data_IF_288475614830
#
_entry.id   IF_288475614830
#
_cell.length_a   1.000
_cell.length_b   1.000
_cell.length_c   1.000
_cell.angle_alpha   90.00
_cell.angle_beta   90.00
_cell.angle_gamma   90.00
#
_symmetry.space_group_name_H-M   'P 1'
#
loop_
_entity.id
_entity.type
_entity.pdbx_description
1 polymer ?
#
# COMPACT_ATOMS: atom_id res chain seq x y z
N UNK A 1 21.32 -17.22 -6.57
CA UNK A 1 20.25 -16.72 -7.18
C UNK A 1 19.53 -17.82 -7.06
N UNK A 2 19.12 -19.19 -6.53
CA UNK A 2 17.90 -20.47 -6.28
C UNK A 2 17.87 -19.55 -5.23
N UNK A 3 17.46 -19.42 -3.72
CA UNK A 3 17.24 -18.57 -2.59
C UNK A 3 16.43 -17.44 -3.50
N UNK A 4 16.89 -16.09 -3.92
CA UNK A 4 15.76 -15.23 -4.38
C UNK A 4 14.86 -15.67 -5.49
N UNK A 5 15.01 -16.93 -6.26
CA UNK A 5 13.52 -17.47 -7.23
C UNK A 5 12.61 -17.80 -5.68
N UNK A 6 13.39 -19.01 -5.25
CA UNK A 6 12.21 -19.38 -4.16
C UNK A 6 11.53 -18.07 -3.20
N UNK A 7 12.10 -17.29 -2.62
CA UNK A 7 11.36 -16.15 -1.95
C UNK A 7 10.55 -15.16 -3.09
N UNK A 8 11.04 -15.07 -3.97
CA UNK A 8 10.06 -14.29 -5.33
C UNK A 8 8.47 -15.71 -5.10
N UNK A 9 8.73 -16.62 -5.02
CA UNK A 9 7.63 -17.77 -5.57
C UNK A 9 6.88 -17.59 -4.78
N UNK A 10 7.26 -17.86 -3.99
CA UNK A 10 6.80 -17.80 -2.40
C UNK A 10 6.36 -16.29 -1.77
N UNK A 11 6.71 -15.58 -1.94
CA UNK A 11 5.83 -14.56 -1.87
C UNK A 11 4.32 -14.01 -2.92
N UNK A 12 4.49 -14.73 -3.77
CA UNK A 12 2.84 -14.76 -4.90
C UNK A 12 2.45 -15.47 -4.62
N UNK A 13 2.70 -16.79 -3.04
CA UNK A 13 1.57 -17.46 -2.51
C UNK A 13 0.03 -16.96 -2.33
N UNK A 14 -0.02 -15.91 -1.09
CA UNK A 14 -0.60 -15.18 -0.70
C UNK A 14 -1.61 -14.25 -1.84
N UNK A 15 -1.08 -13.86 -2.92
CA UNK A 15 -1.62 -13.48 -3.95
C UNK A 15 -2.85 -14.10 -4.90
N UNK A 16 -1.81 -15.26 -4.99
CA UNK A 16 -2.59 -16.15 -5.63
C UNK A 16 -3.48 -16.67 -4.96
N UNK A 17 -3.75 -17.30 -3.63
CA UNK A 17 -4.90 -17.76 -2.65
C UNK A 17 -5.57 -16.63 -2.54
N UNK A 18 -5.60 -15.24 -2.62
CA UNK A 18 -6.58 -14.54 -2.38
C UNK A 18 -7.26 -14.39 -3.72
N UNK A 19 -6.48 -14.37 -4.84
CA UNK A 19 -7.08 -14.50 -6.35
C UNK A 19 -8.09 -15.86 -6.73
N UNK A 20 -7.54 -16.93 -6.45
CA UNK A 20 -8.25 -18.20 -6.54
C UNK A 20 -9.91 -17.85 -5.73
N UNK A 21 -9.65 -17.82 -4.20
CA UNK A 21 -10.95 -17.38 -3.49
C UNK A 21 -11.73 -16.51 -4.28
N UNK A 22 -11.45 -15.20 -4.37
CA UNK A 22 -12.30 -14.43 -5.06
C UNK A 22 -13.02 -14.67 -6.32
N UNK A 23 -12.25 -15.87 -7.40
CA UNK A 23 -12.76 -16.42 -8.46
C UNK A 23 -14.00 -17.18 -8.38
N UNK A 24 -12.85 -18.22 -7.33
CA UNK A 24 -13.61 -19.67 -7.85
C UNK A 24 -15.32 -19.67 -6.53
N UNK A 25 -14.79 -19.00 -5.25
CA UNK A 25 -15.77 -18.82 -4.00
C UNK A 25 -16.84 -17.93 -3.98
N UNK A 26 -16.59 -16.55 -4.65
CA UNK A 26 -17.49 -15.82 -4.45
C UNK A 26 -18.78 -15.86 -5.34
N UNK A 27 -18.53 -16.53 -6.22
CA UNK A 27 -19.30 -16.95 -7.78
C UNK A 27 -18.85 -17.50 -8.42
N UNK A 28 -20.19 -18.41 -9.03
CA UNK A 28 -19.56 -19.92 -9.91
C UNK A 28 -19.78 -19.81 -10.92
N UNK A 29 -20.32 -17.84 -11.58
CA UNK A 29 -20.95 -17.86 -12.79
C UNK A 29 -19.43 -17.83 -13.75
N UNK A 30 -19.37 -18.17 -14.54
CA UNK A 30 -18.24 -18.41 -16.15
C UNK A 30 -17.70 -16.91 -16.48
N UNK A 31 -18.92 -16.19 -16.72
CA UNK A 31 -18.87 -14.90 -17.09
C UNK A 31 -18.36 -14.17 -16.17
N UNK A 32 -18.79 -14.47 -14.72
CA UNK A 32 -17.84 -13.49 -13.67
C UNK A 32 -16.71 -13.87 -13.35
N UNK A 33 -16.30 -15.70 -13.66
CA UNK A 33 -14.99 -16.15 -13.27
C UNK A 33 -13.53 -15.02 -14.77
N UNK A 34 -14.43 -14.72 -16.00
CA UNK A 34 -13.69 -14.18 -17.19
C UNK A 34 -13.42 -12.65 -16.78
N UNK A 35 -14.57 -12.05 -16.31
CA UNK A 35 -14.23 -10.48 -15.41
C UNK A 35 -13.39 -10.77 -13.99
N UNK A 36 -13.55 -11.57 -13.54
CA UNK A 36 -12.22 -11.53 -12.27
C UNK A 36 -10.81 -11.80 -13.40
N UNK A 37 -10.73 -12.73 -14.21
CA UNK A 37 -9.43 -13.26 -15.05
C UNK A 37 -8.90 -11.53 -15.71
N UNK A 38 -9.94 -11.07 -16.16
CA UNK A 38 -9.43 -9.83 -16.62
C UNK A 38 -9.51 -8.26 -16.03
N UNK A 39 -9.90 -8.78 -15.08
CA UNK A 39 -9.51 -7.51 -13.78
C UNK A 39 -8.13 -7.74 -13.34
N UNK A 40 -7.73 -8.74 -12.85
CA UNK A 40 -6.44 -9.19 -12.57
C UNK A 40 -5.24 -8.68 -13.76
N UNK A 41 -5.65 -9.10 -15.30
CA UNK A 41 -4.63 -8.81 -16.29
C UNK A 41 -4.39 -7.44 -16.32
N UNK A 42 -5.71 -6.82 -16.72
CA UNK A 42 -5.77 -5.76 -16.45
C UNK A 42 -5.15 -4.39 -15.22
N UNK A 43 -4.90 -5.40 -14.23
CA UNK A 43 -4.48 -4.74 -13.03
C UNK A 43 -2.81 -4.70 -12.94
N UNK A 44 -2.49 -5.78 -13.44
CA UNK A 44 -0.60 -5.68 -13.83
C UNK A 44 -0.58 -4.76 -15.54
N UNK A 45 -0.97 -4.81 -16.58
CA UNK A 45 -0.92 -4.10 -17.29
C UNK A 45 -1.20 -2.94 -16.67
N UNK A 46 -1.39 -2.18 -15.81
CA UNK A 46 -1.80 -0.79 -15.45
C UNK A 46 -0.38 0.09 -14.73
N UNK A 47 0.84 -1.16 -14.53
CA UNK A 47 1.77 -0.87 -14.41
C UNK A 47 2.64 -0.37 -14.79
N UNK A 48 2.85 -0.41 -16.59
CA UNK A 48 3.41 0.86 -17.19
C UNK A 48 3.39 1.78 -17.44
N UNK A 49 1.81 2.29 -17.73
CA UNK A 49 1.78 3.96 -17.76
C UNK A 49 1.79 4.41 -16.35
N UNK A 50 1.43 3.87 -15.25
CA UNK A 50 2.29 4.30 -14.02
C UNK A 50 3.86 4.45 -13.57
N UNK A 51 4.49 3.74 -14.18
CA UNK A 51 5.66 3.48 -14.70
C UNK A 51 6.31 4.96 -14.74
N UNK A 52 5.78 5.26 -16.49
CA UNK A 52 6.14 6.59 -17.08
C UNK A 52 5.75 7.53 -16.42
N UNK A 53 4.50 7.52 -15.69
CA UNK A 53 4.15 9.00 -15.26
C UNK A 53 4.69 9.45 -14.08
N UNK A 54 5.49 8.00 -13.18
CA UNK A 54 5.79 8.29 -11.73
C UNK A 54 7.33 8.80 -12.63
N UNK A 55 8.01 8.20 -12.94
CA UNK A 55 9.13 8.82 -14.10
C UNK A 55 9.15 10.24 -14.04
N UNK A 56 8.40 10.49 -15.11
CA UNK A 56 7.95 12.38 -15.34
C UNK A 56 7.47 12.95 -13.79
N UNK A 57 7.20 12.48 -13.53
CA UNK A 57 6.44 13.11 -12.22
C UNK A 57 7.86 13.43 -11.31
N UNK A 58 8.51 12.50 -10.65
CA UNK A 58 9.77 12.23 -10.09
C UNK A 58 11.01 13.55 -10.95
N UNK A 59 11.17 13.65 -12.21
CA UNK A 59 11.68 14.70 -12.76
C UNK A 59 11.23 16.09 -12.84
N UNK A 60 9.79 15.83 -12.65
CA UNK A 60 9.29 17.47 -12.75
C UNK A 60 9.84 17.94 -11.32
N UNK A 61 9.05 17.15 -10.42
CA UNK A 61 9.68 17.50 -8.85
C UNK A 61 10.64 17.89 -8.64
N UNK A 62 11.76 16.99 -9.17
CA UNK A 62 13.17 17.18 -8.74
C UNK A 62 13.66 19.12 -9.26
N UNK A 63 12.80 19.34 -10.79
CA UNK A 63 13.53 20.69 -11.21
C UNK A 63 12.66 21.60 -10.20
N UNK A 64 12.03 21.31 -9.62
CA UNK A 64 11.67 22.56 -7.90
C UNK A 64 12.25 23.13 -7.69
N UNK A 65 13.61 22.03 -7.39
CA UNK A 65 14.45 21.92 -6.10
C UNK A 65 13.71 22.30 -4.69
N UNK A 66 12.52 22.14 -4.58
CA UNK A 66 12.09 21.07 -3.25
C UNK A 66 12.64 20.05 -2.79
N UNK A 67 13.40 19.28 -3.04
CA UNK A 67 14.16 18.37 -2.87
C UNK A 67 15.09 18.74 -1.63
N UNK A 68 16.09 19.91 -1.93
CA UNK A 68 17.39 19.94 -1.32
C UNK A 68 16.72 21.33 -0.33
N UNK A 69 15.69 21.87 -0.73
CA UNK A 69 14.67 23.20 0.21
C UNK A 69 14.13 22.50 1.47
N UNK A 70 12.88 21.33 1.28
CA UNK A 70 12.57 20.55 2.40
C UNK A 70 12.06 19.44 1.81
N UNK A 71 13.17 18.51 2.01
CA UNK A 71 12.92 16.50 1.23
C UNK A 71 11.99 16.58 2.39
N UNK A 72 11.34 16.86 2.95
CA UNK A 72 10.28 15.73 3.66
C UNK A 72 8.83 16.21 3.06
N UNK A 73 8.77 17.30 2.62
CA UNK A 73 7.40 18.18 1.69
C UNK A 73 7.52 17.38 0.21
N UNK A 74 8.67 17.08 -0.11
CA UNK A 74 9.21 16.53 -1.51
C UNK A 74 8.58 15.12 -1.50
N UNK A 75 9.01 14.21 -0.52
CA UNK A 75 8.41 12.92 0.39
C UNK A 75 7.08 12.76 0.07
N UNK A 76 6.65 13.77 0.60
CA UNK A 76 4.87 13.44 0.70
C UNK A 76 4.52 13.85 -0.25
N UNK A 77 4.68 14.71 -1.51
CA UNK A 77 4.42 15.50 -2.53
C UNK A 77 4.76 14.42 -3.80
N UNK A 78 5.86 13.67 -3.73
CA UNK A 78 5.90 12.36 -4.32
C UNK A 78 5.24 11.24 -4.13
N UNK A 79 5.25 10.56 -3.24
CA UNK A 79 4.66 9.76 -2.36
C UNK A 79 3.13 9.84 -2.26
N UNK A 80 2.64 10.70 -2.03
CA UNK A 80 1.21 11.22 -2.20
C UNK A 80 0.04 11.45 -3.69
N UNK A 81 1.22 12.68 -4.27
CA UNK A 81 0.58 12.92 -5.53
C UNK A 81 1.48 12.01 -6.77
N UNK A 82 2.63 11.77 -7.11
CA UNK A 82 3.58 11.51 -8.07
C UNK A 82 3.19 9.65 -8.27
N UNK A 83 3.38 9.16 -7.12
CA UNK A 83 2.80 7.92 -6.51
C UNK A 83 1.63 6.93 -6.54
N UNK A 84 1.09 7.37 -5.24
CA UNK A 84 -0.33 6.87 -5.10
C UNK A 84 -1.00 7.23 -5.96
N UNK A 85 -1.33 8.35 -6.26
CA UNK A 85 -2.19 8.97 -7.21
C UNK A 85 -2.76 8.83 -8.48
N UNK A 86 -1.26 8.33 -9.22
CA UNK A 86 -1.34 7.94 -10.37
C UNK A 86 -1.16 5.73 -10.24
N UNK A 87 -1.33 5.78 -9.09
CA UNK A 87 -1.31 4.52 -9.20
C UNK A 87 -2.93 4.07 -8.81
N UNK A 88 -3.52 4.56 -7.77
CA UNK A 88 -4.85 4.30 -7.24
C UNK A 88 -5.69 4.90 -9.07
N UNK A 89 -5.33 5.52 -9.39
CA UNK A 89 -5.94 6.45 -10.71
C UNK A 89 -5.89 5.06 -11.94
N UNK A 90 -4.30 4.60 -12.41
CA UNK A 90 -4.44 3.48 -13.53
C UNK A 90 -5.44 2.20 -12.72
N UNK A 91 -5.14 1.71 -11.77
CA UNK A 91 -6.21 0.51 -11.34
C UNK A 91 -7.64 1.22 -11.32
N UNK A 92 -7.88 2.29 -11.01
CA UNK A 92 -9.69 2.52 -10.89
C UNK A 92 -9.87 2.71 -12.24
N UNK A 93 -9.19 3.16 -13.79
CA UNK A 93 -9.30 3.12 -14.77
C UNK A 93 -9.37 2.06 -15.57
N UNK A 94 -8.64 1.31 -15.33
CA UNK A 94 -7.84 -0.19 -15.78
C UNK A 94 -9.75 -1.46 -15.13
N UNK A 95 -9.88 -1.16 -14.16
CA UNK A 95 -11.10 -1.84 -13.52
C UNK A 95 -12.38 -1.24 -13.90
N UNK A 96 -12.46 0.60 -14.05
CA UNK A 96 -14.16 1.00 -15.28
C UNK A 96 -13.72 0.90 -16.79
N UNK A 97 -12.80 0.17 -17.45
CA UNK A 97 -12.59 -0.31 -18.22
C UNK A 97 -12.66 -1.72 -18.38
N UNK A 98 -12.72 -2.70 -17.49
CA UNK A 98 -13.44 -3.92 -17.43
C UNK A 98 -15.04 -3.53 -17.55
N UNK A 99 -15.97 -3.18 -16.48
CA UNK A 99 -17.33 -2.62 -16.13
C UNK A 99 -17.73 -2.03 -17.32
N UNK A 100 -16.92 -1.37 -18.48
CA UNK A 100 -17.81 -0.73 -19.18
C UNK A 100 -18.02 -1.69 -20.20
N UNK A 101 -17.15 -2.59 -20.21
CA UNK A 101 -16.63 -3.51 -21.77
C UNK A 101 -17.38 -5.49 -21.78
N UNK A 102 -18.79 -4.65 -21.06
CA UNK A 102 -19.61 -6.21 -20.29
C UNK A 102 -21.30 -6.09 -20.43
N UNK A 103 -21.47 -7.01 -20.94
CA UNK A 103 -23.35 -7.01 -20.71
C UNK A 103 -23.80 -8.09 -19.43
N UNK A 104 -23.08 -8.61 -18.36
CA UNK A 104 -22.78 -8.62 -17.32
C UNK A 104 -23.27 -8.04 -16.32
N UNK A 105 -24.29 -8.27 -15.79
CA UNK A 105 -25.46 -7.55 -14.49
C UNK A 105 -24.22 -7.90 -13.60
N UNK A 106 -23.38 -7.33 -13.08
CA UNK A 106 -22.70 -7.23 -11.45
C UNK A 106 -23.67 -6.85 -10.57
N UNK A 107 -23.36 -7.90 -9.69
CA UNK A 107 -23.44 -7.54 -7.93
C UNK A 107 -23.20 -6.41 -7.32
N UNK A 108 -23.17 -5.57 -6.27
CA UNK A 108 -21.92 -4.95 -5.40
C UNK A 108 -20.58 -5.70 -5.10
N UNK A 109 -21.29 -7.23 -4.89
CA UNK A 109 -19.78 -7.51 -4.27
C UNK A 109 -19.04 -8.48 -5.42
N UNK A 110 -19.76 -8.61 -6.82
CA UNK A 110 -18.98 -8.76 -7.88
C UNK A 110 -17.97 -7.58 -7.93
N UNK A 111 -18.30 -6.03 -8.18
CA UNK A 111 -17.73 -5.57 -7.87
C UNK A 111 -16.77 -4.89 -7.36
N UNK A 112 -16.51 -5.64 -5.96
CA UNK A 112 -15.78 -5.58 -4.81
C UNK A 112 -14.24 -6.22 -5.70
N UNK A 113 -15.30 -7.50 -5.56
CA UNK A 113 -14.14 -8.66 -5.85
C UNK A 113 -13.46 -8.23 -7.25
N UNK A 114 -14.00 -8.28 -8.33
CA UNK A 114 -13.15 -7.23 -9.72
C UNK A 114 -11.93 -5.96 -9.30
N UNK A 115 -12.36 -5.30 -8.49
CA UNK A 115 -11.75 -4.44 -8.00
C UNK A 115 -10.41 -4.79 -7.20
N UNK A 116 -10.76 -5.61 -6.56
CA UNK A 116 -9.62 -6.28 -5.81
C UNK A 116 -8.82 -6.89 -6.60
N UNK A 117 -9.25 -7.70 -7.22
CA UNK A 117 -8.63 -8.53 -8.52
C UNK A 117 -7.43 -7.71 -9.43
N UNK A 118 -8.18 -6.73 -9.66
CA UNK A 118 -7.53 -5.14 -10.13
C UNK A 118 -5.98 -5.03 -9.47
N UNK A 119 -6.45 -5.08 -7.97
CA UNK A 119 -5.46 -4.45 -6.84
C UNK A 119 -4.20 -5.50 -6.76
N UNK A 120 -5.10 -7.06 -6.66
CA UNK A 120 -4.12 -8.23 -6.46
C UNK A 120 -2.86 -8.05 -7.81
N UNK A 121 -3.42 -8.27 -9.03
CA UNK A 121 -2.80 -7.83 -10.44
C UNK A 121 -1.44 -6.81 -10.27
N UNK A 122 -2.24 -5.65 -10.19
CA UNK A 122 -0.95 -4.80 -9.79
C UNK A 122 0.28 -4.84 -8.89
N UNK A 123 0.16 -5.65 -7.40
CA UNK A 123 0.79 -5.90 -6.71
C UNK A 123 1.82 -7.35 -6.99
N UNK A 124 1.40 -7.77 -7.63
CA UNK A 124 1.90 -9.19 -7.93
C UNK A 124 3.09 -8.70 -9.13
N UNK A 125 2.67 -7.72 -9.93
CA UNK A 125 3.76 -7.38 -11.07
C UNK A 125 5.05 -6.56 -10.47
N UNK A 126 3.93 -5.61 -9.40
CA UNK A 126 4.82 -4.42 -8.85
C UNK A 126 6.12 -5.31 -7.90
N UNK A 127 5.62 -6.44 -7.33
CA UNK A 127 6.62 -7.00 -6.10
C UNK A 127 7.27 -7.84 -7.51
N UNK A 128 7.29 -8.18 -8.55
CA UNK A 128 8.25 -8.93 -9.44
C UNK A 128 9.28 -7.44 -9.77
N UNK A 129 8.90 -6.10 -9.91
CA UNK A 129 9.74 -5.10 -10.28
C UNK A 129 10.51 -5.20 -8.95
N UNK A 130 9.94 -4.81 -7.84
CA UNK A 130 10.86 -5.08 -6.87
C UNK A 130 11.91 -5.58 -6.50
N UNK A 131 11.03 -6.84 -6.76
CA UNK A 131 12.60 -7.97 -6.41
C UNK A 131 13.73 -8.44 -6.84
N UNK A 132 13.57 -7.16 -8.08
CA UNK A 132 15.30 -6.83 -8.68
C UNK A 132 15.60 -6.38 -7.92
N UNK A 133 17.26 -6.33 -7.29
CA UNK A 133 17.44 -5.79 -5.92
C UNK A 133 16.92 -6.10 -4.76
N UNK A 134 16.39 -6.35 -4.63
CA UNK A 134 15.61 -6.34 -3.47
C UNK A 134 16.47 -7.73 -1.98
N UNK A 135 16.45 -7.36 -0.96
CA UNK A 135 16.90 -8.72 -0.16
C UNK A 135 15.81 -9.25 0.23
N UNK A 136 16.27 -10.76 0.25
CA UNK A 136 14.88 -11.68 0.57
C UNK A 136 13.71 -11.44 1.61
N UNK A 137 14.17 -10.33 2.69
CA UNK A 137 13.15 -10.59 3.74
C UNK A 137 12.09 -9.92 3.32
N UNK A 138 12.85 -8.50 2.52
CA UNK A 138 11.85 -7.54 1.89
C UNK A 138 11.22 -8.01 0.57
N UNK A 139 11.30 -9.20 0.15
CA UNK A 139 10.63 -9.71 -0.87
C UNK A 139 9.50 -10.46 -0.18
N UNK A 140 9.69 -11.08 0.89
CA UNK A 140 8.89 -12.06 1.42
C UNK A 140 7.94 -11.33 2.42
N UNK A 141 8.02 -10.24 3.17
CA UNK A 141 6.87 -9.43 3.86
C UNK A 141 6.01 -8.46 2.89
N UNK A 142 6.55 -8.01 1.58
CA UNK A 142 5.73 -7.54 0.15
C UNK A 142 4.59 -8.41 -0.10
N UNK A 143 4.97 -10.18 -0.43
CA UNK A 143 4.00 -11.16 -0.71
C UNK A 143 3.00 -10.89 0.43
N UNK A 144 3.50 -10.76 1.69
CA UNK A 144 2.39 -11.22 2.87
C UNK A 144 1.05 -9.83 3.48
N UNK A 145 2.03 -8.38 3.04
CA UNK A 145 1.42 -7.92 3.59
C UNK A 145 0.12 -7.39 2.12
N UNK A 146 -0.22 -7.35 1.21
CA UNK A 146 -0.93 -7.64 0.01
C UNK A 146 -1.38 -5.92 0.21
N UNK A 147 -1.05 -4.76 0.56
CA UNK A 147 -1.59 -3.09 0.35
C UNK A 147 -2.58 -3.37 -0.84
N UNK A 148 -2.32 -3.43 -2.00
CA UNK A 148 -3.00 -3.18 -3.65
C UNK A 148 -3.81 -3.54 -3.40
N UNK A 149 -4.24 -5.21 -2.94
CA UNK A 149 -5.00 -5.86 -2.75
C UNK A 149 -6.34 -4.98 -1.53
N UNK A 150 -5.71 -4.60 -0.92
CA UNK A 150 -6.30 -3.87 0.32
C UNK A 150 -7.39 -2.25 -0.53
N UNK A 151 -6.38 -2.04 -1.02
CA UNK A 151 -7.02 -0.35 -1.69
C UNK A 151 -7.75 -0.95 -2.20
N UNK A 152 -7.62 -1.81 -3.27
CA UNK A 152 -8.60 -2.43 -4.38
C UNK A 152 -10.09 -2.23 -3.79
N UNK A 153 -9.72 -3.72 -2.98
CA UNK A 153 -10.96 -3.66 -1.86
C UNK A 153 -11.92 -2.70 -1.32
N UNK A 154 -11.24 -1.46 -0.47
CA UNK A 154 -11.52 -0.19 -0.46
C UNK A 154 -12.19 0.19 -1.55
N UNK A 155 -11.69 0.67 -2.36
CA UNK A 155 -12.51 1.29 -3.61
C UNK A 155 -13.52 0.35 -4.30
N UNK A 156 -13.15 -0.97 -4.01
CA UNK A 156 -14.14 -2.01 -4.80
C UNK A 156 -15.46 -1.50 -3.87
N UNK A 157 -15.80 -2.16 -2.68
CA UNK A 157 -16.68 -1.79 -2.04
C UNK A 157 -17.08 -0.85 -1.66
N UNK A 158 -16.52 0.28 -1.85
CA UNK A 158 -17.42 1.87 -1.92
C UNK A 158 -18.20 2.65 -3.19
N UNK A 159 -17.38 1.29 -4.44
CA UNK A 159 -18.42 1.71 -5.59
C UNK A 159 -19.50 0.91 -5.71
N UNK A 160 -19.16 -0.57 -5.36
CA UNK A 160 -20.44 -1.37 -5.25
C UNK A 160 -21.34 -0.57 -4.00
N UNK A 161 -20.80 -0.11 -2.63
CA UNK A 161 -21.94 0.58 -2.10
C UNK A 161 -22.75 1.93 -3.27
N UNK A 162 -21.85 2.63 -4.24
CA UNK A 162 -22.36 3.33 -4.80
C UNK A 162 -23.51 2.59 -6.37
N UNK A 163 -23.53 1.49 -6.26
CA UNK A 163 -24.26 0.36 -7.49
C UNK A 163 -25.50 0.12 -6.83
N UNK A 164 -25.01 -0.12 -5.12
CA UNK A 164 -26.17 -0.52 -4.60
C UNK A 164 -27.48 0.64 -4.01
N UNK A 165 -26.80 1.83 -3.80
CA UNK A 165 -28.10 2.90 -3.61
C UNK A 165 -27.78 4.07 -4.49
N UNK A 166 -27.16 3.56 -5.42
CA UNK A 166 -27.70 4.98 -6.78
C UNK A 166 -26.83 5.76 -6.74
N UNK A 167 -25.77 6.39 -5.35
CA UNK A 167 -25.10 7.33 -5.30
C UNK A 167 -23.77 7.41 -5.80
N UNK A 168 -23.16 8.41 -6.49
CA UNK A 168 -22.44 8.64 -7.52
C UNK A 168 -20.62 8.95 -6.24
N UNK A 169 -21.68 9.11 -5.06
CA UNK A 169 -20.32 9.77 -4.02
C UNK A 169 -19.26 9.09 -3.95
N UNK A 170 -20.10 7.66 -3.62
CA UNK A 170 -19.65 6.56 -2.97
C UNK A 170 -18.23 6.19 -3.84
N UNK A 171 -18.42 6.44 -5.32
CA UNK A 171 -17.35 5.91 -5.81
C UNK A 171 -16.42 7.00 -5.53
N UNK A 172 -16.65 8.39 -6.15
CA UNK A 172 -15.55 9.15 -5.20
C UNK A 172 -14.65 8.96 -4.05
N UNK A 173 -15.62 9.04 -3.19
CA UNK A 173 -15.21 8.69 -1.61
C UNK A 173 -14.27 7.16 -1.29
N UNK A 174 -14.65 6.23 -2.12
CA UNK A 174 -13.85 4.80 -2.07
C UNK A 174 -12.65 5.39 -2.79
N UNK A 175 -12.38 5.81 -3.84
CA UNK A 175 -11.09 6.52 -4.14
C UNK A 175 -9.73 7.01 -3.70
N UNK A 176 -10.63 8.28 -3.06
CA UNK A 176 -9.89 9.31 -2.19
C UNK A 176 -9.50 8.53 -1.16
N UNK A 177 -9.99 7.17 -0.15
CA UNK A 177 -10.01 6.99 0.94
C UNK A 177 -8.48 5.67 0.35
N UNK A 178 -8.82 5.27 -0.61
CA UNK A 178 -7.72 4.08 -1.06
C UNK A 178 -6.30 5.16 -1.49
N UNK A 179 -6.88 6.23 -2.22
CA UNK A 179 -5.29 6.79 -2.66
C UNK A 179 -4.51 7.12 -1.28
N UNK A 180 -5.57 8.11 -0.46
CA UNK A 180 -4.95 8.30 0.76
C UNK A 180 -4.25 7.30 1.74
N UNK A 181 -4.52 6.28 2.01
CA UNK A 181 -4.12 5.04 2.86
C UNK A 181 -3.19 4.76 2.29
N UNK A 182 -3.03 4.56 0.83
CA UNK A 182 -1.79 3.95 0.26
C UNK A 182 -0.56 5.26 -0.07
N UNK A 183 -1.07 6.80 -0.44
CA UNK A 183 0.33 7.53 -0.19
C UNK A 183 0.80 7.69 1.22
N UNK A 184 0.02 7.40 2.31
CA UNK A 184 0.33 7.27 3.68
C UNK A 184 1.24 6.08 4.49
N UNK A 185 0.96 5.38 3.31
CA UNK A 185 1.33 3.74 3.62
C UNK A 185 3.14 4.16 3.43
N UNK A 186 2.92 4.59 1.99
CA UNK A 186 4.34 4.80 1.09
C UNK A 186 5.37 5.77 2.13
N UNK A 187 4.78 6.99 2.47
CA UNK A 187 5.20 8.07 3.17
C UNK A 187 5.88 7.51 4.55
N UNK A 188 4.95 6.84 5.52
CA UNK A 188 5.39 6.24 6.35
C UNK A 188 6.72 5.22 6.88
N UNK A 189 6.88 4.96 5.50
CA UNK A 189 8.31 4.03 5.02
C UNK A 189 8.85 4.84 4.68
N UNK A 190 9.66 6.16 4.21
CA UNK A 190 10.08 6.98 4.33
C UNK A 190 11.51 6.84 4.92
N UNK A 191 12.41 7.46 4.76
CA UNK A 191 13.70 7.98 5.29
C UNK A 191 13.15 9.23 6.16
N UNK A 192 12.62 9.96 5.36
CA UNK A 192 12.49 11.42 5.77
C UNK A 192 11.36 11.25 7.07
N UNK A 193 10.60 10.27 6.88
CA UNK A 193 9.36 10.59 8.39
C UNK A 193 10.26 9.57 9.40
N UNK A 194 10.80 8.59 9.21
CA UNK A 194 11.74 7.71 9.90
C UNK A 194 12.52 9.08 10.61
N UNK A 195 13.23 10.17 10.11
CA UNK A 195 14.07 10.75 10.56
C UNK A 195 13.19 12.02 11.74
N UNK A 196 11.76 12.17 11.03
CA UNK A 196 10.93 13.00 12.26
C UNK A 196 11.05 11.86 13.36
N UNK A 197 10.68 10.83 13.41
CA UNK A 197 10.57 10.16 14.18
C UNK A 197 11.35 9.81 15.22
N UNK A 198 12.46 9.67 15.06
CA UNK A 198 13.79 9.97 16.02
C UNK A 198 14.28 11.26 16.64
N UNK A 199 13.99 11.54 15.74
CA UNK A 199 14.01 13.70 16.25
C UNK A 199 13.13 13.65 17.41
N UNK A 200 11.55 13.63 17.33
CA UNK A 200 11.00 13.72 18.42
C UNK A 200 11.26 12.98 19.53
N UNK A 201 11.31 11.52 19.36
CA UNK A 201 11.88 10.44 20.20
C UNK A 201 13.14 11.10 21.20
N UNK A 202 14.58 11.67 20.35
CA UNK A 202 15.21 12.68 21.39
C UNK A 202 14.93 13.61 21.87
N UNK A 203 14.13 14.73 21.31
CA UNK A 203 13.48 15.39 22.08
C UNK A 203 12.75 14.97 23.18
N UNK A 204 12.24 14.30 23.49
CA UNK A 204 11.57 13.71 24.72
C UNK A 204 12.38 13.02 25.42
N UNK A 205 12.98 12.74 24.85
CA UNK A 205 14.16 11.91 26.02
C UNK A 205 15.36 12.92 26.36
N UNK A 206 15.69 14.09 25.74
CA UNK A 206 15.64 15.34 26.51
C UNK A 206 15.69 15.93 27.19
N UNK A 207 13.97 16.58 27.00
CA UNK A 207 13.37 16.82 27.56
C UNK A 207 13.00 15.86 29.37
N UNK A 208 12.81 14.68 29.01
CA UNK A 208 13.19 13.88 29.75
C UNK A 208 14.58 13.85 31.06
N UNK A 209 15.24 14.16 30.28
CA UNK A 209 17.05 14.37 31.07
C UNK A 209 16.83 15.75 31.68
N UNK A 210 16.49 16.71 30.98
CA UNK A 210 16.00 17.97 31.60
C UNK A 210 15.11 18.08 32.61
N UNK A 211 14.14 17.46 33.28
CA UNK A 211 13.33 17.19 34.02
C UNK A 211 13.80 16.63 34.92
N UNK A 212 14.36 15.29 34.84
CA UNK A 212 15.47 14.09 35.42
C UNK A 212 16.48 14.76 36.48
N UNK A 213 17.10 15.97 35.70
CA UNK A 213 18.50 16.44 36.19
C UNK A 213 17.70 17.36 37.55
N UNK A 214 16.57 17.54 37.20
CA UNK A 214 16.24 18.77 38.71
C UNK A 214 15.53 17.93 39.95
N UNK A 215 15.69 16.35 39.37
CA UNK A 215 15.50 15.66 40.89
C UNK A 215 16.36 14.02 40.97
N UNK A 216 17.33 14.35 42.07
CA UNK A 216 18.37 13.45 42.28
C UNK A 216 18.00 11.74 42.13
N UNK A 217 16.44 11.47 42.41
CA UNK A 217 15.68 10.51 42.12
C UNK A 217 15.76 9.13 40.75
N UNK A 218 16.23 9.65 39.78
CA UNK A 218 15.39 9.35 38.53
C UNK A 218 17.05 8.66 37.73
N UNK A 219 18.03 7.74 38.48
CA UNK A 219 18.79 7.24 37.67
C UNK A 219 18.22 5.65 37.43
N UNK A 220 17.15 5.21 38.40
CA UNK A 220 16.77 4.13 38.21
C UNK A 220 16.02 4.34 36.78
N UNK A 221 15.08 4.94 36.46
CA UNK A 221 14.39 4.90 35.13
C UNK A 221 14.58 4.98 33.69
N UNK A 222 15.93 5.32 33.87
CA UNK A 222 16.44 5.46 32.44
C UNK A 222 16.72 3.80 32.13
N UNK A 223 16.63 2.73 32.98
CA UNK A 223 17.22 1.61 32.54
C UNK A 223 15.83 1.10 32.30
N UNK A 224 15.10 1.57 32.39
CA UNK A 224 13.33 1.19 32.75
C UNK A 224 12.80 1.50 31.31
N UNK A 225 12.99 2.89 31.01
CA UNK A 225 13.14 3.56 29.43
C UNK A 225 13.96 2.30 28.04
N UNK A 226 15.02 2.36 28.22
CA UNK A 226 15.61 1.10 27.85
C UNK A 226 15.25 0.16 27.51
N UNK A 227 14.84 -0.33 28.52
CA UNK A 227 14.02 -2.07 27.99
C UNK A 227 13.04 -1.90 27.64
N UNK A 228 11.80 -0.56 27.74
CA UNK A 228 10.50 -0.33 27.12
C UNK A 228 10.45 0.18 25.83
N UNK A 229 11.71 0.72 25.11
CA UNK A 229 11.97 0.96 23.77
C UNK A 229 12.42 -0.76 23.33
N UNK A 230 13.06 -1.48 23.85
CA UNK A 230 13.82 -3.09 23.36
C UNK A 230 12.38 -3.64 22.92
N UNK A 231 11.27 -3.42 24.48
CA UNK A 231 10.19 -4.01 24.35
C UNK A 231 8.79 -3.67 23.31
N UNK A 232 9.11 -2.29 23.20
CA UNK A 232 7.99 -1.88 22.27
C UNK A 232 8.48 -2.06 20.34
N UNK A 233 10.20 -2.11 20.23
CA UNK A 233 10.16 -2.28 19.30
C UNK A 233 9.94 -4.14 19.01
N UNK A 234 9.87 -4.60 19.71
CA UNK A 234 9.31 -6.40 19.95
C UNK A 234 8.36 -6.53 19.59
N UNK A 235 6.97 -5.59 20.54
CA UNK A 235 5.73 -4.87 19.90
C UNK A 235 5.02 -4.69 19.06
N UNK A 236 5.99 -3.52 18.58
CA UNK A 236 5.45 -3.06 17.28
C UNK A 236 6.14 -4.16 15.64
N UNK A 237 6.70 -4.78 15.97
CA UNK A 237 7.63 -6.08 14.86
C UNK A 237 6.16 -7.02 15.27
N UNK A 238 5.76 -7.19 16.62
CA UNK A 238 4.71 -8.23 16.58
C UNK A 238 3.16 -7.81 16.48
N UNK A 239 2.96 -6.73 16.34
CA UNK A 239 1.65 -6.05 16.05
C UNK A 239 1.40 -5.97 14.49
N UNK A 240 2.98 -6.02 14.10
CA UNK A 240 2.69 -5.88 12.13
C UNK A 240 2.23 -7.48 11.43
N UNK A 241 2.74 -8.14 13.02
CA UNK A 241 2.64 -9.85 12.59
C UNK A 241 0.79 -10.55 12.64
N UNK A 242 0.27 -9.59 13.15
CA UNK A 242 -0.80 -9.91 13.66
C UNK A 242 -2.25 -9.01 12.96
N UNK A 243 -1.76 -8.59 12.29
CA UNK A 243 -2.60 -7.52 11.28
C UNK A 243 -2.78 -7.54 9.75
#
# INVERSE_FOLDING_TARGET
MGVLILAFAVSLIPFTLLYLFLRNKLNKDDEYKKLCDKSLGQGALCIFPVLLFSFIGNVLLNLTGIKTANPLLYRALYDFIVLAFAEELAKYLAFRRVLKNTDYKYSWLDVTAFMTAVGIGFGSLESVVYAIGASVPVILIRGICLPHAGYGFVTGYFYGKSVKTGKPFYKVLGFVISWFLHGFYDFSLSDEFAAINENLFFKRAANLRYISNRSSECIRTINCAKAIFIESKKLSFACLLTM
#
